data_IF_043046950459
#
_entry.id   IF_043046950459
#
_cell.length_a   1.000
_cell.length_b   1.000
_cell.length_c   1.000
_cell.angle_alpha   90.00
_cell.angle_beta   90.00
_cell.angle_gamma   90.00
#
_symmetry.space_group_name_H-M   'P 1'
#
loop_
_entity.id
_entity.type
_entity.pdbx_description
1 polymer ?
#
# COMPACT_ATOMS: atom_id res chain seq x y z
N UNK A 1 2.09 -13.68 -19.59
CA UNK A 1 0.96 -13.04 -18.80
C UNK A 1 1.38 -11.42 -19.49
N UNK A 2 0.44 -11.31 -19.08
CA UNK A 2 0.22 -9.38 -19.64
C UNK A 2 0.08 -8.51 -18.40
N UNK A 3 1.65 -7.92 -17.78
CA UNK A 3 1.52 -7.12 -16.57
C UNK A 3 0.83 -5.87 -16.63
N UNK A 4 0.91 -5.34 -17.58
CA UNK A 4 0.62 -4.36 -18.01
C UNK A 4 -1.33 -3.82 -18.25
N UNK A 5 -1.65 -4.76 -18.00
CA UNK A 5 -2.95 -4.99 -18.12
C UNK A 5 -3.15 -5.65 -16.41
N UNK A 6 -2.19 -6.62 -15.73
CA UNK A 6 -2.77 -6.78 -14.53
C UNK A 6 -2.86 -5.72 -13.79
N UNK A 7 -2.09 -4.80 -14.19
CA UNK A 7 -1.87 -3.08 -12.96
C UNK A 7 -2.50 -2.22 -13.63
N UNK A 8 -3.78 -1.95 -13.06
CA UNK A 8 -4.92 -0.78 -13.35
C UNK A 8 -5.21 -0.32 -12.52
N UNK A 9 -5.84 1.12 -12.87
CA UNK A 9 -5.98 2.27 -12.11
C UNK A 9 -7.33 2.45 -12.13
N UNK A 10 -7.89 1.32 -12.63
CA UNK A 10 -9.58 1.81 -12.87
C UNK A 10 -10.03 0.78 -11.07
N UNK A 11 -11.17 1.60 -11.07
CA UNK A 11 -12.11 1.35 -10.14
C UNK A 11 -13.61 0.42 -10.12
N UNK A 12 -13.69 -0.49 -9.29
CA UNK A 12 -15.04 -1.04 -10.23
C UNK A 12 -16.31 -0.40 -9.46
N UNK A 13 -16.96 -0.56 -10.54
CA UNK A 13 -17.90 0.39 -11.12
C UNK A 13 -18.16 1.18 -11.19
N UNK A 14 -17.01 2.17 -11.10
CA UNK A 14 -16.42 3.47 -11.53
C UNK A 14 -15.20 3.43 -13.14
N UNK A 15 -15.27 2.54 -14.00
CA UNK A 15 -14.52 2.21 -14.70
C UNK A 15 -14.38 3.18 -16.39
N UNK A 16 -15.33 3.96 -16.18
CA UNK A 16 -15.65 5.47 -17.04
C UNK A 16 -15.49 6.23 -16.64
N UNK A 17 -14.92 6.51 -15.37
CA UNK A 17 -15.13 7.84 -14.82
C UNK A 17 -12.94 8.15 -15.31
N UNK A 18 -12.71 8.96 -15.25
CA UNK A 18 -11.40 9.75 -16.17
C UNK A 18 -11.27 10.81 -15.10
N UNK A 19 -11.14 11.10 -13.67
CA UNK A 19 -10.57 12.20 -13.34
C UNK A 19 -9.29 12.84 -13.92
N UNK A 20 -9.22 14.23 -13.97
CA UNK A 20 -8.37 14.97 -14.35
C UNK A 20 -7.32 14.84 -12.85
N UNK A 21 -6.22 14.47 -12.95
CA UNK A 21 -5.17 14.24 -11.97
C UNK A 21 -5.04 15.92 -11.83
N UNK A 22 -4.74 16.01 -10.59
CA UNK A 22 -4.88 17.36 -9.43
C UNK A 22 -3.68 17.64 -9.04
N UNK A 23 -2.73 16.07 -8.97
CA UNK A 23 -1.22 16.15 -8.86
C UNK A 23 -0.35 15.09 -9.37
N UNK A 24 0.96 15.09 -9.03
CA UNK A 24 1.55 14.17 -9.73
C UNK A 24 1.67 12.58 -8.90
N UNK A 25 0.84 12.39 -8.42
CA UNK A 25 0.44 11.06 -7.09
C UNK A 25 0.06 9.93 -8.20
N UNK A 26 0.36 8.89 -8.11
CA UNK A 26 -0.80 8.00 -8.90
C UNK A 26 -2.08 7.10 -8.00
N UNK A 27 -2.90 6.94 -8.83
CA UNK A 27 -4.35 6.77 -7.78
C UNK A 27 -3.99 5.45 -6.93
N UNK A 28 -2.90 4.36 -6.92
CA UNK A 28 -2.66 3.34 -5.87
C UNK A 28 -1.68 4.36 -4.81
N UNK A 29 -1.53 5.47 -5.35
CA UNK A 29 -0.69 6.20 -4.09
C UNK A 29 -1.48 7.37 -2.96
N UNK A 30 -2.46 7.66 -3.95
CA UNK A 30 -3.51 8.60 -3.25
C UNK A 30 -4.34 7.56 -2.79
N UNK A 31 -4.92 6.13 -2.72
CA UNK A 31 -5.72 5.57 -2.12
C UNK A 31 -4.51 4.88 -0.53
N UNK A 32 -2.99 4.82 -0.84
CA UNK A 32 -2.78 4.90 0.42
C UNK A 32 -2.42 5.85 1.45
N UNK A 33 -2.62 6.88 1.04
CA UNK A 33 -2.68 8.33 1.67
C UNK A 33 -4.09 8.50 2.52
N UNK A 34 -5.05 7.85 1.59
CA UNK A 34 -6.41 8.26 2.22
C UNK A 34 -6.89 7.19 3.03
N UNK A 35 -5.94 5.94 2.97
CA UNK A 35 -6.40 5.24 4.36
C UNK A 35 -5.55 5.63 5.38
N UNK A 36 -4.40 6.42 5.36
CA UNK A 36 -3.47 6.04 6.29
C UNK A 36 -4.18 7.55 7.02
N UNK A 37 -4.88 8.82 6.63
CA UNK A 37 -5.68 9.45 7.36
C UNK A 37 -7.18 9.54 7.60
N UNK A 38 -7.09 8.14 7.58
CA UNK A 38 -8.79 7.83 7.43
C UNK A 38 -9.13 7.65 9.33
N UNK A 39 -10.16 7.94 9.76
CA UNK A 39 -10.50 7.86 11.01
C UNK A 39 -10.25 6.62 10.99
N UNK A 40 -10.89 5.47 11.06
CA UNK A 40 -10.81 4.19 11.25
C UNK A 40 -9.52 3.42 11.37
N UNK A 41 -8.69 4.09 10.54
CA UNK A 41 -7.16 3.67 10.66
C UNK A 41 -6.66 4.25 11.81
N UNK A 42 -6.93 5.18 12.07
CA UNK A 42 -6.32 6.31 13.30
C UNK A 42 -6.71 5.57 14.69
N UNK A 43 -7.99 5.00 14.34
CA UNK A 43 -8.40 4.40 15.76
C UNK A 43 -7.38 3.22 15.94
N UNK A 44 -6.83 2.45 15.10
CA UNK A 44 -5.92 0.96 15.66
C UNK A 44 -5.03 1.57 16.95
N UNK A 45 -4.71 3.01 16.83
CA UNK A 45 -3.66 3.62 17.88
C UNK A 45 -4.17 3.11 19.36
N UNK A 46 -4.92 2.99 19.51
CA UNK A 46 -5.96 2.81 20.57
C UNK A 46 -5.71 1.31 21.42
N UNK A 47 -5.67 0.61 20.22
CA UNK A 47 -5.74 -1.12 20.57
C UNK A 47 -3.75 -1.60 20.40
N UNK A 48 -4.36 -2.80 21.42
CA UNK A 48 -2.80 -3.66 21.26
C UNK A 48 -2.42 -4.71 21.34
N UNK A 49 -1.81 -5.41 20.43
CA UNK A 49 -1.44 -6.30 19.73
C UNK A 49 -1.44 -7.55 20.81
N UNK A 50 -0.49 -7.06 21.54
CA UNK A 50 -0.05 -7.66 23.01
C UNK A 50 -0.54 -6.99 24.49
N UNK A 51 -0.48 -7.37 25.12
CA UNK A 51 -0.85 -6.99 26.70
C UNK A 51 0.34 -6.52 26.68
N UNK A 52 -0.15 -4.75 27.13
CA UNK A 52 0.71 -3.95 27.25
C UNK A 52 1.20 -4.14 28.55
N UNK A 53 2.62 -4.05 29.05
CA UNK A 53 3.57 -4.32 30.30
C UNK A 53 3.71 -2.91 30.77
N UNK A 54 2.92 -2.80 31.81
CA UNK A 54 3.38 -1.71 32.77
C UNK A 54 5.07 -1.24 32.80
N UNK A 55 5.22 0.02 32.04
CA UNK A 55 6.78 0.55 32.20
C UNK A 55 7.47 0.57 31.03
N UNK A 56 6.56 -0.83 30.10
CA UNK A 56 7.60 -0.36 28.72
C UNK A 56 7.40 0.74 27.44
N UNK A 57 8.42 1.12 27.39
CA UNK A 57 8.39 2.10 26.01
C UNK A 57 8.18 1.64 25.04
N UNK A 58 8.17 0.51 24.41
CA UNK A 58 8.68 -0.40 23.30
C UNK A 58 6.85 -0.88 23.04
N UNK A 59 5.79 -0.36 23.21
CA UNK A 59 4.25 -0.76 23.18
C UNK A 59 4.13 -0.73 21.66
N UNK A 60 3.87 -1.83 20.76
CA UNK A 60 3.42 -2.09 19.65
C UNK A 60 2.09 -2.16 19.58
N UNK A 61 1.30 -1.12 18.98
CA UNK A 61 0.16 -1.24 18.76
C UNK A 61 -0.15 -1.54 17.20
N UNK A 62 -1.47 -1.80 17.18
CA UNK A 62 -2.28 -2.28 15.57
C UNK A 62 -1.78 -1.51 14.57
N UNK A 63 -1.64 0.23 14.76
CA UNK A 63 -1.13 1.16 14.13
C UNK A 63 -0.12 1.50 13.47
N UNK A 64 1.21 1.03 14.23
CA UNK A 64 2.61 0.97 14.33
C UNK A 64 3.03 -0.39 13.40
N UNK A 65 2.55 -1.51 14.33
CA UNK A 65 2.24 -2.97 13.18
C UNK A 65 1.98 -2.92 11.66
N UNK A 66 0.62 -2.32 11.35
CA UNK A 66 0.35 -1.99 10.42
C UNK A 66 1.09 -1.34 9.19
N UNK A 67 1.57 0.05 9.99
CA UNK A 67 2.59 0.55 9.28
C UNK A 67 3.73 -0.24 9.13
N UNK A 68 4.36 -0.72 10.29
CA UNK A 68 5.96 -2.35 9.85
C UNK A 68 5.40 -2.56 8.60
N UNK A 69 4.59 -3.56 8.30
CA UNK A 69 4.19 -4.93 7.70
C UNK A 69 4.32 -3.98 6.04
N UNK A 70 3.59 -3.08 6.27
CA UNK A 70 3.28 -1.77 4.96
C UNK A 70 4.32 -1.18 4.50
N UNK A 71 5.98 -0.98 5.37
CA UNK A 71 6.91 -1.24 4.75
C UNK A 71 8.02 -1.91 4.49
N UNK A 72 7.99 -2.84 5.26
CA UNK A 72 8.63 -4.42 4.71
C UNK A 72 7.51 -4.41 3.09
N UNK A 73 5.93 -4.58 2.95
CA UNK A 73 5.47 -4.95 1.84
C UNK A 73 6.20 -3.97 0.75
N UNK A 74 5.80 -2.60 1.15
CA UNK A 74 6.40 -1.55 -0.34
C UNK A 74 7.82 -2.38 -0.91
N UNK A 75 8.65 -2.31 0.39
CA UNK A 75 10.20 -3.05 -0.22
C UNK A 75 10.31 -3.81 -1.17
N UNK A 76 9.55 -5.12 -0.67
CA UNK A 76 9.51 -6.39 -1.40
C UNK A 76 8.49 -6.27 -2.62
N UNK A 77 7.84 -5.05 -2.46
CA UNK A 77 7.20 -5.09 -4.05
C UNK A 77 7.57 -4.40 -4.93
N UNK A 78 8.80 -3.64 -4.55
CA UNK A 78 9.87 -2.52 -5.31
C UNK A 78 10.94 -3.38 -5.82
N UNK A 79 11.34 -4.69 -5.22
CA UNK A 79 11.74 -5.44 -5.87
C UNK A 79 11.30 -6.43 -6.73
N UNK A 80 9.99 -7.00 -6.68
CA UNK A 80 9.78 -7.44 -7.42
C UNK A 80 9.62 -7.01 -8.87
N UNK A 81 9.05 -5.79 -8.73
CA UNK A 81 9.48 -4.78 -10.18
C UNK A 81 10.09 -4.72 -10.60
N UNK A 82 12.12 -4.30 -10.12
CA UNK A 82 13.12 -4.14 -10.65
C UNK A 82 13.45 -5.29 -11.33
N UNK A 83 12.43 -6.74 -10.72
CA UNK A 83 12.84 -8.14 -11.40
C UNK A 83 12.17 -7.86 -12.82
N UNK A 84 10.87 -7.80 -12.56
CA UNK A 84 9.66 -8.02 -13.77
C UNK A 84 10.62 -7.18 -14.72
N UNK A 85 10.96 -5.64 -14.37
CA UNK A 85 11.75 -4.98 -15.58
C UNK A 85 12.99 -5.43 -16.11
N UNK A 86 13.61 -6.57 -15.21
CA UNK A 86 15.10 -6.86 -15.95
C UNK A 86 14.24 -8.01 -16.88
N UNK A 87 13.38 -8.96 -16.52
CA UNK A 87 13.50 -10.29 -16.90
C UNK A 87 12.59 -9.47 -18.56
N UNK A 88 11.72 -8.11 -18.36
CA UNK A 88 10.61 -7.93 -19.57
C UNK A 88 11.03 -6.53 -19.72
N UNK A 89 11.93 -6.30 -20.64
CA UNK A 89 12.37 -4.69 -21.03
C UNK A 89 11.21 -3.83 -21.55
N UNK A 90 10.68 -4.74 -21.95
CA UNK A 90 9.35 -3.49 -22.70
C UNK A 90 8.32 -3.55 -21.86
N UNK A 91 8.46 -3.56 -20.90
CA UNK A 91 7.54 -3.05 -19.79
C UNK A 91 7.50 -1.37 -19.41
N UNK A 92 6.73 -0.74 -18.83
CA UNK A 92 6.56 0.75 -18.63
C UNK A 92 7.25 0.60 -16.73
N UNK A 93 8.39 1.61 -16.53
CA UNK A 93 8.83 1.39 -14.89
C UNK A 93 8.20 2.28 -14.42
N UNK A 94 7.07 3.18 -14.94
CA UNK A 94 6.17 3.79 -14.29
C UNK A 94 5.18 3.51 -13.65
N UNK A 95 4.88 2.08 -14.44
CA UNK A 95 3.47 1.46 -14.58
C UNK A 95 3.49 0.58 -13.16
N UNK A 96 4.77 -0.46 -13.89
CA UNK A 96 5.33 -1.52 -12.92
C UNK A 96 5.80 -1.29 -11.65
N UNK A 97 6.38 0.05 -11.20
CA UNK A 97 6.62 0.60 -9.96
C UNK A 97 5.67 1.03 -9.26
N UNK A 98 4.25 0.58 -9.33
CA UNK A 98 2.85 0.72 -8.61
C UNK A 98 2.90 -0.55 -7.70
N UNK A 99 3.62 -1.33 -8.09
CA UNK A 99 3.62 -2.93 -7.35
C UNK A 99 3.95 -2.55 -5.64
N UNK A 100 4.83 -1.71 -5.51
CA UNK A 100 5.40 -1.17 -3.89
C UNK A 100 4.15 -0.96 -3.22
N UNK A 101 3.17 -0.15 -4.04
CA UNK A 101 2.25 0.68 -3.23
C UNK A 101 0.68 0.06 -3.08
N UNK A 102 1.39 -1.00 -3.94
CA UNK A 102 -0.33 -1.79 -4.33
C UNK A 102 -0.26 -2.71 -2.83
N UNK A 103 1.11 -3.18 -2.95
CA UNK A 103 1.30 -4.43 -1.66
C UNK A 103 1.32 -3.56 -0.23
N UNK A 104 2.12 -2.71 -0.12
CA UNK A 104 1.81 -1.25 0.95
C UNK A 104 0.34 -1.30 1.51
N UNK A 105 -0.18 -1.06 0.10
CA UNK A 105 -1.66 -0.51 0.71
C UNK A 105 -2.30 -1.80 1.08
N UNK A 106 -2.37 -3.14 0.55
CA UNK A 106 -2.93 -4.43 0.69
C UNK A 106 -2.63 -4.83 1.97
N UNK A 107 -1.52 -5.04 2.59
CA UNK A 107 -0.96 -5.62 3.53
C UNK A 107 -1.66 -4.98 5.05
N UNK A 108 -1.16 -3.41 5.37
CA UNK A 108 -1.93 -2.48 6.37
C UNK A 108 -3.11 -2.76 6.23
N UNK A 109 -3.98 -2.50 5.24
CA UNK A 109 -5.01 -2.82 5.79
C UNK A 109 -5.33 -4.53 6.02
N UNK A 110 -5.20 -5.50 5.26
CA UNK A 110 -4.93 -6.61 6.08
C UNK A 110 -5.05 -6.62 7.31
N UNK A 111 -3.97 -6.12 7.78
CA UNK A 111 -3.35 -6.63 9.30
C UNK A 111 -4.27 -5.75 10.11
N UNK A 112 -4.95 -4.68 9.74
CA UNK A 112 -5.42 -3.49 10.36
C UNK A 112 -7.10 -4.42 10.55
N UNK A 113 -7.45 -5.14 10.02
CA UNK A 113 -8.50 -6.18 9.47
C UNK A 113 -8.69 -7.21 11.06
#
# INVERSE_FOLDING_TARGET
>A
MNWQQLISNKRFGLEHLHEAKKDDRTEFQRDYDRLIFSAPFRRLQNKTQVFPLPGSIFVHNRLTHSLEVSCVGRSLGNEVSLELLRRHPGLSFSHISEIGSIVACLLYTSDAA
#
